data_IF_579845644670
#
_entry.id   IF_579845644670
#
_cell.length_a   1.000
_cell.length_b   1.000
_cell.length_c   1.000
_cell.angle_alpha   90.00
_cell.angle_beta   90.00
_cell.angle_gamma   90.00
#
_symmetry.space_group_name_H-M   'P 1'
#
loop_
_entity.id
_entity.type
_entity.pdbx_description
1 polymer ?
#
# COMPACT_ATOMS: atom_id res chain seq x y z
N UNK A 1 0.31 -31.72 -46.12
CA UNK A 1 0.60 -32.85 -45.22
C UNK A 1 1.82 -32.66 -44.32
N UNK A 2 2.92 -32.42 -45.33
CA UNK A 2 4.25 -32.51 -44.99
C UNK A 2 4.36 -31.58 -43.83
N UNK A 3 3.73 -30.08 -44.19
CA UNK A 3 4.04 -29.10 -43.56
C UNK A 3 3.53 -29.18 -42.28
N UNK A 4 2.69 -29.60 -42.42
CA UNK A 4 1.31 -29.90 -40.92
C UNK A 4 2.17 -31.07 -39.95
N UNK A 5 3.23 -31.70 -40.46
CA UNK A 5 3.76 -32.42 -39.54
C UNK A 5 5.16 -31.91 -39.02
N UNK A 6 5.67 -31.31 -39.89
CA UNK A 6 7.29 -30.25 -39.69
C UNK A 6 6.72 -29.51 -38.50
N UNK A 7 5.13 -28.67 -38.52
CA UNK A 7 5.14 -27.77 -37.55
C UNK A 7 4.47 -28.63 -36.21
N UNK A 8 3.89 -29.41 -36.45
CA UNK A 8 3.61 -30.36 -35.13
C UNK A 8 4.96 -30.67 -34.43
N UNK A 9 5.67 -31.46 -35.03
CA UNK A 9 6.94 -31.58 -34.30
C UNK A 9 7.95 -30.43 -34.07
N UNK A 10 7.43 -29.61 -34.54
CA UNK A 10 8.76 -27.89 -34.12
C UNK A 10 7.95 -27.84 -33.05
N UNK A 11 6.21 -27.79 -32.48
CA UNK A 11 5.09 -26.74 -31.66
C UNK A 11 5.61 -28.18 -30.33
N UNK A 12 5.65 -29.74 -31.06
CA UNK A 12 6.10 -30.40 -29.68
C UNK A 12 7.64 -30.06 -28.99
N UNK A 13 8.64 -29.60 -29.84
CA UNK A 13 9.65 -29.71 -29.88
C UNK A 13 9.50 -27.86 -28.92
N UNK A 14 9.50 -27.25 -29.23
CA UNK A 14 8.93 -25.63 -28.07
C UNK A 14 8.00 -26.31 -26.71
N UNK A 15 7.11 -26.92 -27.16
CA UNK A 15 5.98 -27.08 -25.70
C UNK A 15 7.05 -28.12 -24.80
N UNK A 16 7.97 -29.04 -25.03
CA UNK A 16 9.22 -30.04 -24.53
C UNK A 16 10.52 -28.69 -23.64
N UNK A 17 10.49 -27.68 -24.12
CA UNK A 17 11.56 -26.76 -23.82
C UNK A 17 10.84 -25.75 -22.62
N UNK A 18 9.51 -25.55 -23.00
CA UNK A 18 8.56 -24.88 -22.33
C UNK A 18 8.10 -25.22 -20.90
N UNK A 19 8.29 -26.62 -21.04
CA UNK A 19 7.77 -27.47 -19.73
C UNK A 19 9.61 -27.49 -19.35
N UNK A 20 10.25 -27.80 -19.84
CA UNK A 20 12.04 -27.57 -18.70
C UNK A 20 12.16 -26.74 -18.50
N UNK A 21 11.76 -25.05 -19.27
CA UNK A 21 12.12 -24.07 -18.74
C UNK A 21 11.03 -23.89 -17.65
N UNK A 22 9.85 -24.83 -17.26
CA UNK A 22 8.86 -24.21 -15.96
C UNK A 22 9.90 -24.94 -15.04
N UNK A 23 10.17 -26.25 -15.00
CA UNK A 23 10.87 -27.17 -14.13
C UNK A 23 11.50 -25.98 -13.35
N UNK A 24 12.73 -26.15 -14.38
CA UNK A 24 14.27 -25.46 -13.73
C UNK A 24 13.46 -23.81 -12.78
N UNK A 25 12.71 -23.10 -13.60
CA UNK A 25 12.11 -22.06 -12.75
C UNK A 25 11.25 -22.28 -11.16
N UNK A 26 10.44 -23.45 -11.40
CA UNK A 26 10.29 -23.92 -9.68
C UNK A 26 11.08 -24.33 -9.24
N UNK A 27 12.45 -25.38 -9.52
CA UNK A 27 13.20 -25.16 -8.76
C UNK A 27 14.12 -24.51 -8.02
N UNK A 28 14.30 -23.45 -9.04
CA UNK A 28 15.04 -21.95 -8.71
C UNK A 28 14.33 -21.48 -7.84
N UNK A 29 12.89 -21.14 -7.92
CA UNK A 29 11.48 -20.45 -7.11
C UNK A 29 11.50 -21.33 -5.28
N UNK A 30 11.49 -22.47 -5.37
CA UNK A 30 12.37 -23.30 -4.48
C UNK A 30 12.91 -23.03 -3.61
N UNK A 31 14.59 -23.04 -4.17
CA UNK A 31 15.67 -22.95 -3.57
C UNK A 31 15.56 -21.53 -3.14
N UNK A 32 15.66 -20.24 -3.86
CA UNK A 32 15.26 -19.13 -3.31
C UNK A 32 14.28 -18.52 -1.94
N UNK A 33 13.20 -19.46 -1.99
CA UNK A 33 12.24 -19.37 -0.59
C UNK A 33 12.85 -20.30 0.11
N UNK A 34 13.89 -20.93 0.39
CA UNK A 34 14.68 -21.94 1.51
C UNK A 34 15.23 -20.78 1.83
N UNK A 35 16.53 -20.21 0.82
CA UNK A 35 17.55 -19.74 1.30
C UNK A 35 16.84 -17.88 2.02
N UNK A 36 15.75 -17.60 1.03
CA UNK A 36 15.07 -16.25 2.13
C UNK A 36 14.62 -17.06 3.31
N UNK A 37 13.92 -17.85 3.57
CA UNK A 37 13.57 -18.55 5.06
C UNK A 37 15.18 -18.52 5.98
N UNK A 38 15.61 -19.39 5.33
CA UNK A 38 17.17 -19.46 6.52
C UNK A 38 17.42 -18.34 6.76
N UNK A 39 17.69 -16.97 5.83
CA UNK A 39 18.12 -15.58 5.95
C UNK A 39 17.01 -15.07 6.85
N UNK A 40 15.58 -15.21 7.04
CA UNK A 40 15.38 -14.12 8.02
C UNK A 40 15.28 -15.38 9.23
N UNK A 41 15.53 -16.22 9.35
CA UNK A 41 15.66 -16.95 10.54
C UNK A 41 17.03 -16.66 11.76
N UNK A 42 17.89 -15.66 11.22
CA UNK A 42 19.24 -14.82 11.59
C UNK A 42 18.80 -13.74 12.10
N UNK A 43 16.93 -12.99 11.70
CA UNK A 43 16.65 -11.73 12.13
C UNK A 43 16.35 -12.22 13.41
N UNK A 44 16.68 -10.93 14.61
CA UNK A 44 15.53 -11.31 15.82
C UNK A 44 14.35 -10.55 15.36
N UNK A 45 13.33 -10.83 16.10
CA UNK A 45 11.72 -10.39 15.76
C UNK A 45 11.62 -8.63 15.55
N UNK A 46 12.22 -7.66 15.94
CA UNK A 46 12.12 -6.43 16.07
C UNK A 46 12.62 -6.03 14.84
N UNK A 47 13.93 -6.96 14.10
CA UNK A 47 13.95 -6.48 12.53
C UNK A 47 13.54 -7.33 11.66
N UNK A 48 12.71 -8.11 11.73
CA UNK A 48 11.93 -8.73 10.99
C UNK A 48 10.77 -7.70 10.88
N UNK A 49 10.14 -7.40 11.87
CA UNK A 49 8.85 -6.35 12.09
C UNK A 49 9.38 -4.89 11.06
N UNK A 50 10.59 -4.81 11.54
CA UNK A 50 10.54 -3.69 11.01
C UNK A 50 11.03 -3.87 8.99
N UNK A 51 11.63 -4.92 9.23
CA UNK A 51 11.68 -5.51 7.68
C UNK A 51 10.63 -5.62 6.76
N UNK A 52 9.19 -6.11 7.94
CA UNK A 52 7.90 -6.32 7.12
C UNK A 52 7.38 -4.83 6.84
N UNK A 53 7.22 -3.59 8.09
CA UNK A 53 7.19 -2.23 7.76
C UNK A 53 7.50 -1.70 6.26
N UNK A 54 8.71 -2.33 5.96
CA UNK A 54 9.19 -1.75 4.81
C UNK A 54 8.13 -1.81 3.22
N UNK A 55 7.01 -3.26 3.27
CA UNK A 55 6.40 -4.09 2.55
C UNK A 55 5.16 -2.69 2.27
N UNK A 56 4.55 -1.90 2.97
CA UNK A 56 3.46 -1.03 3.23
C UNK A 56 4.37 0.65 3.48
N UNK A 57 3.46 0.80 2.45
CA UNK A 57 3.75 2.37 2.19
C UNK A 57 2.18 3.13 2.50
N UNK A 58 2.01 4.07 3.62
CA UNK A 58 1.43 5.34 3.54
C UNK A 58 1.33 6.44 3.30
N UNK A 59 0.25 7.04 2.40
CA UNK A 59 0.25 8.00 2.37
C UNK A 59 -0.90 9.13 2.64
N UNK A 60 -1.00 10.15 3.35
CA UNK A 60 -2.11 10.89 3.67
C UNK A 60 -2.07 12.07 3.03
N UNK A 61 -3.09 12.63 2.00
CA UNK A 61 -2.72 13.65 1.07
C UNK A 61 -3.90 14.42 1.19
N UNK A 62 -4.21 15.86 0.89
CA UNK A 62 -5.09 16.95 0.61
C UNK A 62 -5.34 16.87 -0.70
N UNK A 63 -6.36 17.18 -1.41
CA UNK A 63 -6.30 17.68 -2.92
C UNK A 63 -4.59 17.18 -3.75
N UNK A 64 -4.37 16.19 -3.36
CA UNK A 64 -3.29 15.21 -3.90
C UNK A 64 -1.79 15.65 -3.36
N UNK A 65 -1.83 16.51 -2.58
CA UNK A 65 -0.58 17.43 -1.82
C UNK A 65 -0.84 16.63 -0.57
N UNK A 66 0.70 15.97 -0.31
CA UNK A 66 0.96 15.37 0.89
C UNK A 66 1.15 16.61 1.95
N UNK A 67 0.37 15.52 3.14
CA UNK A 67 0.43 16.33 4.83
C UNK A 67 1.62 17.30 4.90
N UNK A 68 1.61 18.37 5.15
CA UNK A 68 3.22 18.73 6.06
C UNK A 68 3.47 17.67 7.22
N UNK A 69 4.65 18.64 7.80
CA UNK A 69 4.83 17.35 8.45
C UNK A 69 4.25 17.86 10.22
N UNK A 70 4.08 19.13 10.59
CA UNK A 70 3.34 19.91 11.50
C UNK A 70 1.94 20.15 11.61
N UNK A 71 1.20 19.28 10.35
CA UNK A 71 -0.20 18.95 10.55
C UNK A 71 -0.85 20.44 9.69
N UNK A 72 -0.38 20.99 9.26
CA UNK A 72 -1.16 22.13 9.26
C UNK A 72 -0.88 22.25 7.40
N UNK A 73 -1.96 22.31 6.64
CA UNK A 73 -2.34 22.82 5.15
C UNK A 73 -3.17 23.95 5.01
N UNK A 74 -3.06 24.79 3.79
CA UNK A 74 -3.93 25.55 3.79
C UNK A 74 -4.46 25.01 2.12
N UNK A 75 -5.24 25.68 2.14
CA UNK A 75 -6.77 24.72 0.60
C UNK A 75 -7.26 26.09 0.00
N UNK A 76 -6.90 26.36 -0.98
CA UNK A 76 -7.42 27.42 -2.13
C UNK A 76 -9.33 26.99 -2.69
N UNK A 77 -8.98 25.47 -2.96
CA UNK A 77 -9.98 24.89 -3.72
C UNK A 77 -11.09 24.47 -3.28
N UNK A 78 -12.11 24.30 -4.27
CA UNK A 78 -13.82 24.55 -3.66
C UNK A 78 -13.91 23.28 -3.23
N UNK A 79 -13.38 22.28 -3.99
CA UNK A 79 -13.52 20.94 -3.09
C UNK A 79 -12.20 20.07 -2.79
N UNK A 80 -12.28 19.30 -1.63
CA UNK A 80 -11.27 19.10 -0.76
C UNK A 80 -11.64 17.74 -0.53
N UNK A 81 -10.93 17.01 -1.05
CA UNK A 81 -10.41 15.59 -0.93
C UNK A 81 -8.85 15.19 0.33
N UNK A 82 -9.73 14.32 1.07
CA UNK A 82 -8.45 13.98 2.32
C UNK A 82 -8.66 12.83 1.71
N UNK A 83 -7.34 11.75 1.50
CA UNK A 83 -7.04 10.51 0.75
C UNK A 83 -6.13 9.79 1.98
N UNK A 84 -6.70 8.89 2.84
CA UNK A 84 -5.92 8.03 3.06
C UNK A 84 -5.02 7.01 2.33
N UNK A 85 -3.89 6.55 1.59
CA UNK A 85 -3.91 5.88 0.75
C UNK A 85 -3.18 4.80 1.33
N UNK A 86 -2.79 3.20 1.15
CA UNK A 86 -2.05 1.76 1.32
C UNK A 86 -1.67 1.94 0.12
N UNK A 87 -0.38 1.43 0.31
CA UNK A 87 0.50 0.82 -1.07
C UNK A 87 0.88 -0.54 -0.74
N UNK A 88 0.88 -1.72 -0.84
CA UNK A 88 1.38 -2.69 -1.11
C UNK A 88 2.89 -3.00 -2.01
N UNK A 89 3.77 -3.22 -1.91
CA UNK A 89 4.56 -3.85 -3.12
C UNK A 89 4.53 -4.70 -4.27
N UNK A 90 4.02 -4.99 -5.55
CA UNK A 90 3.55 -5.57 -6.40
C UNK A 90 4.16 -7.11 -6.25
N UNK A 91 5.36 -7.37 -5.67
CA UNK A 91 6.01 -8.34 -5.42
C UNK A 91 6.13 -8.80 -3.81
N UNK A 92 5.44 -9.66 -3.04
CA UNK A 92 5.75 -9.79 -1.77
C UNK A 92 6.59 -11.13 -1.85
N UNK A 93 7.74 -10.51 -1.64
CA UNK A 93 9.22 -10.84 -1.42
C UNK A 93 9.31 -11.94 0.11
N UNK A 94 8.55 -11.10 0.87
CA UNK A 94 8.75 -11.89 2.43
C UNK A 94 7.59 -12.85 2.45
N UNK A 95 7.68 -13.84 3.50
CA UNK A 95 6.29 -14.91 3.68
C UNK A 95 5.13 -14.41 4.19
N UNK A 96 4.12 -14.97 4.28
CA UNK A 96 3.10 -14.26 4.28
C UNK A 96 2.80 -13.79 6.12
N UNK A 97 2.98 -15.08 6.72
CA UNK A 97 2.80 -14.17 8.37
C UNK A 97 3.96 -13.24 9.15
N UNK A 98 5.24 -13.16 8.10
CA UNK A 98 6.45 -12.00 8.41
C UNK A 98 5.52 -10.88 7.85
N UNK A 99 5.55 -10.78 6.46
CA UNK A 99 4.57 -9.93 5.55
C UNK A 99 3.47 -8.71 6.47
N UNK A 100 2.42 -9.88 7.01
CA UNK A 100 1.28 -8.93 7.78
C UNK A 100 1.74 -8.11 9.35
N UNK A 101 2.78 -8.49 9.42
CA UNK A 101 3.81 -7.71 10.93
C UNK A 101 3.93 -6.41 10.55
N UNK A 102 4.03 -6.25 9.08
CA UNK A 102 3.95 -4.86 8.40
C UNK A 102 3.30 -3.82 8.82
N UNK A 103 1.69 -4.15 9.04
CA UNK A 103 0.64 -3.52 8.42
C UNK A 103 0.45 -2.83 10.03
N UNK A 104 -0.56 -1.86 9.52
CA UNK A 104 -1.03 -0.96 11.00
C UNK A 104 -1.82 -1.92 11.34
N UNK A 105 -1.72 -1.54 12.65
CA UNK A 105 -2.93 -2.48 13.94
C UNK A 105 -4.37 -1.64 13.72
N UNK A 106 -5.01 -3.01 13.62
CA UNK A 106 -6.20 -2.71 13.10
C UNK A 106 -6.34 -2.24 11.08
N UNK A 107 -7.23 -1.82 10.39
CA UNK A 107 -7.71 -2.03 8.97
C UNK A 107 -7.31 -0.30 8.90
N UNK A 108 -6.37 -0.09 8.36
CA UNK A 108 -5.51 1.56 8.10
C UNK A 108 -6.33 2.65 8.02
N UNK A 109 -7.64 2.62 7.50
CA UNK A 109 -8.90 3.46 7.75
C UNK A 109 -9.79 4.00 8.93
N UNK A 110 -9.22 2.88 9.88
CA UNK A 110 -9.89 3.36 11.63
C UNK A 110 -8.74 4.55 11.95
N UNK A 111 -7.53 4.28 10.83
CA UNK A 111 -6.41 5.28 11.79
C UNK A 111 -6.70 6.84 11.52
N UNK A 112 -7.76 7.07 10.85
CA UNK A 112 -8.59 8.55 10.88
C UNK A 112 -9.63 8.75 12.20
N UNK A 113 -9.44 9.66 12.81
CA UNK A 113 -9.84 9.88 13.88
C UNK A 113 -10.83 11.12 14.05
N UNK A 114 -12.40 11.23 14.23
CA UNK A 114 -12.70 12.91 14.93
C UNK A 114 -12.76 13.76 13.78
N UNK A 115 -13.31 13.23 12.95
CA UNK A 115 -13.06 13.65 11.07
C UNK A 115 -14.03 14.98 11.83
N UNK A 116 -14.06 16.38 11.08
CA UNK A 116 -15.01 17.14 11.70
C UNK A 116 -14.76 18.21 10.88
N UNK A 117 -15.34 19.30 10.29
CA UNK A 117 -16.68 18.93 10.28
C UNK A 117 -17.20 16.88 9.21
N UNK A 118 -18.24 16.75 8.97
CA UNK A 118 -18.80 15.32 8.65
C UNK A 118 -18.29 15.80 7.38
N UNK A 119 -17.75 14.43 6.24
CA UNK A 119 -17.43 14.97 5.05
C UNK A 119 -19.14 14.84 4.29
N UNK A 120 -18.63 14.92 3.39
CA UNK A 120 -20.16 14.88 2.45
C UNK A 120 -20.20 13.42 1.62
N UNK A 121 -19.28 12.91 1.45
CA UNK A 121 -19.37 11.55 1.13
C UNK A 121 -17.68 11.11 1.31
N UNK A 122 -18.22 9.75 1.38
CA UNK A 122 -16.49 9.02 1.94
C UNK A 122 -16.71 7.53 0.92
N UNK A 123 -15.68 7.45 0.19
CA UNK A 123 -15.52 6.51 -0.59
C UNK A 123 -14.29 5.36 -0.80
N UNK A 124 -14.13 4.54 -0.91
CA UNK A 124 -12.77 3.64 -0.92
C UNK A 124 -12.66 3.50 -2.39
N UNK A 125 -11.03 3.57 -2.67
CA UNK A 125 -10.99 2.87 -3.74
C UNK A 125 -9.65 1.44 -3.07
N UNK A 126 -10.36 0.28 -4.31
CA UNK A 126 -9.75 -0.90 -3.52
C UNK A 126 -9.15 -1.65 -4.97
N UNK A 127 -7.83 -1.80 -4.56
CA UNK A 127 -7.05 -2.40 -5.59
C UNK A 127 -5.92 -3.67 -5.38
N UNK A 128 -5.36 -4.27 -6.34
CA UNK A 128 -4.61 -5.32 -5.65
C UNK A 128 -3.18 -4.42 -5.64
N UNK A 129 -2.86 -3.78 -5.37
CA UNK A 129 -1.76 -3.04 -4.70
C UNK A 129 -2.07 -1.96 -3.93
N UNK A 130 -3.08 -1.00 -4.42
CA UNK A 130 -3.77 0.44 -3.98
C UNK A 130 -4.41 0.20 -3.69
N UNK A 131 -4.69 0.73 -2.41
CA UNK A 131 -6.00 1.00 -1.94
C UNK A 131 -6.09 2.35 -0.80
N UNK A 132 -7.27 2.66 -0.60
CA UNK A 132 -7.60 3.98 -0.39
C UNK A 132 -8.58 4.97 0.32
N UNK A 133 -9.10 5.13 1.47
CA UNK A 133 -10.02 5.95 1.47
C UNK A 133 -9.99 7.18 1.66
N UNK A 134 -11.28 7.73 1.07
CA UNK A 134 -11.22 9.40 0.54
C UNK A 134 -12.61 10.39 1.25
N UNK A 135 -11.89 11.29 2.08
CA UNK A 135 -13.05 11.96 2.46
C UNK A 135 -13.62 13.34 1.02
N UNK A 136 -14.27 13.59 1.30
CA UNK A 136 -14.62 14.59 0.59
C UNK A 136 -15.26 15.78 0.68
N UNK A 137 -15.53 16.78 1.11
CA UNK A 137 -15.53 18.19 1.40
C UNK A 137 -15.94 19.42 0.20
N UNK A 138 -16.80 19.93 0.44
CA UNK A 138 -17.58 21.44 -0.28
C UNK A 138 -17.17 22.28 0.40
N UNK A 139 -16.13 23.50 -0.01
CA UNK A 139 -15.62 24.42 0.86
C UNK A 139 -16.85 25.39 0.80
N UNK A 140 -17.77 25.29 0.24
CA UNK A 140 -19.44 26.55 0.20
C UNK A 140 -20.00 26.16 1.83
N UNK A 141 -19.82 24.42 2.23
CA UNK A 141 -20.86 23.91 3.39
C UNK A 141 -19.41 24.28 4.48
N UNK A 142 -18.68 24.55 4.45
CA UNK A 142 -17.67 24.54 5.82
C UNK A 142 -17.17 26.23 5.93
N UNK A 143 -17.64 25.98 7.38
CA UNK A 143 -17.25 27.46 8.04
C UNK A 143 -16.04 28.20 8.65
N UNK A 144 -14.59 27.35 8.07
CA UNK A 144 -13.32 27.84 8.46
C UNK A 144 -12.40 26.67 8.28
N UNK A 145 -12.53 25.16 8.93
CA UNK A 145 -11.64 24.25 8.44
C UNK A 145 -11.73 23.10 8.60
N UNK A 146 -11.52 22.04 8.55
CA UNK A 146 -11.81 20.72 8.19
C UNK A 146 -10.68 20.16 9.45
N UNK A 147 -10.94 19.60 10.35
CA UNK A 147 -9.44 18.88 11.55
C UNK A 147 -9.98 17.30 11.73
N UNK A 148 -9.18 16.80 11.62
CA UNK A 148 -9.09 15.18 11.97
C UNK A 148 -7.63 15.03 12.69
N UNK A 149 -8.49 14.04 13.67
CA UNK A 149 -6.75 13.26 14.50
C UNK A 149 -6.14 11.70 13.75
N UNK A 150 -5.34 11.72 13.91
CA UNK A 150 -4.59 10.53 13.35
C UNK A 150 -4.06 9.80 14.50
N UNK A 151 -3.83 8.23 14.53
CA UNK A 151 -3.60 7.43 15.21
C UNK A 151 -1.76 7.86 15.86
N UNK A 152 -1.04 7.41 16.90
CA UNK A 152 0.34 7.61 16.90
C UNK A 152 1.03 6.86 15.66
N UNK A 153 0.36 5.30 15.54
CA UNK A 153 0.99 4.52 14.47
C UNK A 153 1.16 5.07 13.53
N UNK A 154 -0.02 5.48 13.08
CA UNK A 154 -0.04 6.43 11.59
C UNK A 154 0.87 7.50 11.47
N UNK A 155 1.04 8.17 12.44
CA UNK A 155 1.92 9.09 12.37
C UNK A 155 3.13 9.11 12.18
N UNK A 156 3.33 8.21 12.66
CA UNK A 156 5.19 7.18 12.87
C UNK A 156 5.04 6.80 11.03
N UNK A 157 4.59 6.43 11.20
CA UNK A 157 4.49 5.96 9.17
C UNK A 157 4.49 6.65 8.24
N UNK A 158 4.03 7.77 8.73
CA UNK A 158 3.74 8.97 7.73
C UNK A 158 5.02 10.24 7.97
N UNK A 159 5.68 9.77 9.24
CA UNK A 159 6.89 11.00 9.66
C UNK A 159 6.64 12.09 10.38
N UNK A 160 4.89 12.18 10.12
CA UNK A 160 4.73 13.08 10.56
C UNK A 160 5.16 13.57 12.38
N UNK A 161 5.11 14.91 12.90
CA UNK A 161 5.25 15.55 14.30
C UNK A 161 4.22 15.37 14.88
N UNK A 162 3.00 15.62 14.47
CA UNK A 162 1.41 15.72 14.90
C UNK A 162 0.49 14.56 14.71
N UNK A 163 -0.23 14.26 15.82
CA UNK A 163 -1.14 13.42 15.51
C UNK A 163 -2.45 14.43 15.29
N UNK A 164 -2.44 15.70 15.05
CA UNK A 164 -3.47 16.44 15.02
C UNK A 164 -3.23 16.82 13.04
N UNK A 165 -4.34 17.22 12.26
CA UNK A 165 -4.45 17.72 11.25
C UNK A 165 -5.32 18.51 10.99
N UNK A 166 -4.93 19.95 10.32
CA UNK A 166 -5.73 20.90 10.40
C UNK A 166 -5.71 21.47 8.29
N UNK A 167 -6.53 21.56 8.08
CA UNK A 167 -7.29 21.88 6.53
C UNK A 167 -7.67 23.10 6.50
N UNK A 168 -6.90 24.23 6.54
CA UNK A 168 -7.50 25.85 7.10
C UNK A 168 -7.93 26.39 5.36
N UNK A 169 -9.17 26.82 5.11
CA UNK A 169 -9.60 27.49 4.47
C UNK A 169 -9.11 28.75 4.12
N UNK A 170 -8.68 28.75 2.33
CA UNK A 170 -8.29 30.25 1.77
C UNK A 170 -9.32 30.84 1.37
#
# INVERSE_FOLDING_TARGET
MESVKQELEQLQKELSSKKQDLIYKEEEQKHTKELLHKALSYLTESQLHKLAKTQYEYTLEINEKPVPKDGSIEIGEDKIKISLIERTHNYQVLPTEISRKGELNEDYYTHIQDIAPAPENTSFTDGTIVTGIHYQFDKRNLKSSITFSITKELKERLGLHTTSIQVKLK
#
